data_IF_088916941148
#
_entry.id   IF_088916941148
#
_cell.length_a   1.000
_cell.length_b   1.000
_cell.length_c   1.000
_cell.angle_alpha   90.00
_cell.angle_beta   90.00
_cell.angle_gamma   90.00
#
_symmetry.space_group_name_H-M   'P 1'
#
loop_
_entity.id
_entity.type
_entity.pdbx_description
1 polymer ?
#
# COMPACT_ATOMS: atom_id res chain seq x y z
N UNK A 1 5.36 -18.26 -14.12
CA UNK A 1 4.94 -17.00 -14.19
C UNK A 1 3.91 -16.41 -13.36
N UNK A 2 4.38 -15.58 -12.16
CA UNK A 2 3.25 -15.40 -11.36
C UNK A 2 3.08 -13.56 -11.70
N UNK A 3 1.75 -13.67 -11.85
CA UNK A 3 1.15 -12.49 -11.89
C UNK A 3 0.07 -11.45 -10.88
N UNK A 4 1.24 -10.85 -10.50
CA UNK A 4 0.65 -9.84 -8.91
C UNK A 4 0.05 -8.03 -9.40
N UNK A 5 -1.01 -7.38 -8.75
CA UNK A 5 -1.79 -6.39 -9.22
C UNK A 5 -1.04 -5.55 -7.69
N UNK A 6 -0.87 -4.37 -7.49
CA UNK A 6 -1.02 -3.35 -6.30
C UNK A 6 -2.31 -2.81 -6.36
N UNK A 7 -2.92 -2.62 -5.49
CA UNK A 7 -4.57 -2.35 -5.23
C UNK A 7 -4.68 -1.17 -3.85
N UNK A 8 -5.24 -0.17 -3.87
CA UNK A 8 -5.30 0.29 -3.12
C UNK A 8 -6.98 0.16 -2.34
N UNK A 9 -7.44 -0.98 -3.40
CA UNK A 9 -8.79 -0.83 -2.35
C UNK A 9 -9.83 0.53 -2.91
N UNK A 10 -9.11 1.78 -3.61
CA UNK A 10 -10.06 2.44 -3.80
C UNK A 10 -11.44 2.27 -5.26
N UNK A 11 -12.53 2.81 -5.74
CA UNK A 11 -13.21 2.38 -7.10
C UNK A 11 -12.24 1.64 -7.99
N UNK A 12 -11.54 2.07 -8.46
CA UNK A 12 -10.97 2.12 -9.74
C UNK A 12 -10.14 0.86 -9.90
N UNK A 13 -8.96 1.21 -8.53
CA UNK A 13 -8.00 0.22 -8.76
C UNK A 13 -8.75 -1.34 -8.25
N UNK A 14 -9.93 -1.22 -7.76
CA UNK A 14 -10.63 -2.68 -7.56
C UNK A 14 -11.88 -3.30 -8.86
N UNK A 15 -12.03 -1.47 -9.56
CA UNK A 15 -12.69 -2.17 -10.69
C UNK A 15 -12.11 -2.65 -12.01
N UNK A 16 -10.56 -2.62 -11.89
CA UNK A 16 -9.79 -2.85 -12.29
C UNK A 16 -9.29 -4.50 -12.44
N UNK A 17 -9.08 -4.57 -11.10
CA UNK A 17 -8.78 -5.89 -10.79
C UNK A 17 -10.27 -7.33 -11.21
N UNK A 18 -11.11 -6.39 -10.73
CA UNK A 18 -12.75 -7.70 -10.96
C UNK A 18 -12.61 -7.65 -12.60
N UNK A 19 -12.41 -6.47 -13.67
CA UNK A 19 -12.49 -6.84 -15.04
C UNK A 19 -11.16 -7.57 -15.70
N UNK A 20 -10.18 -7.56 -14.83
CA UNK A 20 -9.32 -8.39 -14.70
C UNK A 20 -9.81 -10.08 -14.71
N UNK A 21 -10.07 -9.88 -14.02
CA UNK A 21 -10.81 -11.28 -13.19
C UNK A 21 -11.94 -12.04 -14.41
N UNK A 22 -12.88 -10.92 -14.56
CA UNK A 22 -13.62 -11.13 -15.49
C UNK A 22 -13.59 -11.52 -17.03
N UNK A 23 -12.80 -10.97 -17.43
CA UNK A 23 -11.82 -11.26 -19.12
C UNK A 23 -11.01 -12.72 -18.92
N UNK A 24 -10.67 -13.35 -17.72
CA UNK A 24 -9.86 -14.02 -17.16
C UNK A 24 -8.32 -14.24 -17.51
N UNK A 25 -7.87 -12.98 -17.26
CA UNK A 25 -6.67 -12.38 -17.11
C UNK A 25 -5.96 -13.10 -16.32
N UNK A 26 -4.93 -13.62 -15.97
CA UNK A 26 -3.96 -14.08 -15.10
C UNK A 26 -3.94 -13.33 -13.47
N UNK A 27 -3.99 -14.08 -12.82
CA UNK A 27 -4.08 -12.54 -11.05
C UNK A 27 -3.83 -13.72 -10.64
N UNK A 28 -2.52 -13.85 -9.97
CA UNK A 28 -2.29 -14.66 -8.49
C UNK A 28 -2.85 -13.92 -7.27
N UNK A 29 -2.18 -12.92 -7.07
CA UNK A 29 -1.64 -12.20 -6.04
C UNK A 29 -2.36 -10.71 -6.40
N UNK A 30 -2.93 -10.12 -5.35
CA UNK A 30 -3.48 -8.83 -4.81
C UNK A 30 -2.53 -8.48 -3.85
N UNK A 31 -1.47 -7.31 -3.92
CA UNK A 31 -1.30 -6.31 -2.66
C UNK A 31 -1.33 -5.15 -2.31
N UNK A 32 -1.82 -5.11 -1.32
CA UNK A 32 -2.14 -3.80 -0.43
C UNK A 32 -1.28 -3.83 0.51
N UNK A 33 -0.92 -2.04 0.51
CA UNK A 33 -0.20 -1.37 1.83
C UNK A 33 -0.91 -0.56 1.85
N UNK A 34 -0.85 -1.13 3.16
CA UNK A 34 -2.02 -0.30 4.25
C UNK A 34 -0.61 0.89 4.96
N UNK A 35 -0.90 1.91 5.05
CA UNK A 35 -0.61 3.02 5.70
C UNK A 35 -1.07 3.55 6.97
N UNK A 36 0.12 3.03 8.29
CA UNK A 36 -0.43 3.37 9.43
C UNK A 36 -0.03 5.10 10.20
N UNK A 37 -1.34 5.45 10.38
CA UNK A 37 -1.45 6.90 11.58
C UNK A 37 -0.23 6.85 12.14
N UNK A 38 -0.48 5.70 13.35
CA UNK A 38 0.57 5.64 14.39
C UNK A 38 0.37 3.82 14.23
N UNK A 39 0.85 3.70 15.35
CA UNK A 39 1.73 2.01 15.51
C UNK A 39 0.23 1.22 15.61
N UNK A 40 -1.34 1.95 16.04
CA UNK A 40 -2.07 1.26 16.45
C UNK A 40 -3.43 1.40 15.17
N UNK A 41 -3.61 2.98 15.16
CA UNK A 41 -4.44 3.47 14.68
C UNK A 41 -4.00 3.93 12.48
N UNK A 42 -4.78 2.82 11.62
CA UNK A 42 -4.73 2.82 10.32
C UNK A 42 -5.17 4.05 9.85
N UNK A 43 -4.18 4.75 8.58
CA UNK A 43 -4.59 5.95 7.84
C UNK A 43 -5.29 6.19 7.28
N UNK A 44 -6.34 4.69 6.90
CA UNK A 44 -6.96 4.90 5.92
C UNK A 44 -8.40 5.25 6.91
N UNK A 45 -9.35 5.31 6.09
CA UNK A 45 -11.05 5.91 6.64
C UNK A 45 -11.48 4.67 7.27
N UNK A 46 -12.08 4.81 8.90
CA UNK A 46 -12.40 3.79 9.52
C UNK A 46 -13.17 2.52 8.59
N UNK A 47 -14.60 3.44 7.78
CA UNK A 47 -15.30 2.69 7.26
C UNK A 47 -14.70 1.82 6.12
N UNK A 48 -14.16 2.92 5.18
CA UNK A 48 -13.31 1.81 4.17
C UNK A 48 -12.36 1.23 4.37
N UNK A 49 -11.12 1.22 5.64
CA UNK A 49 -10.86 0.01 5.53
C UNK A 49 -11.62 -1.19 6.52
N UNK A 50 -12.72 -1.12 7.00
CA UNK A 50 -13.70 -2.39 7.21
C UNK A 50 -13.97 -3.12 6.26
N UNK A 51 -14.67 -2.18 5.11
CA UNK A 51 -15.24 -2.49 3.87
C UNK A 51 -13.89 -3.50 3.62
N UNK A 52 -12.48 -3.01 3.11
CA UNK A 52 -11.30 -3.73 3.01
C UNK A 52 -11.15 -4.83 3.28
N UNK A 53 -11.16 -4.88 4.90
CA UNK A 53 -10.92 -6.56 5.37
C UNK A 53 -12.08 -7.44 5.67
N UNK A 54 -13.09 -6.92 5.61
CA UNK A 54 -14.83 -7.61 5.87
C UNK A 54 -15.14 -8.11 4.30
N UNK A 55 -15.14 -7.70 3.48
CA UNK A 55 -16.03 -6.96 2.20
C UNK A 55 -14.83 -7.64 1.10
N UNK A 56 -14.21 -6.69 0.73
CA UNK A 56 -12.85 -6.40 -0.32
C UNK A 56 -12.22 -8.08 -0.40
N UNK A 57 -10.93 -7.95 0.43
CA UNK A 57 -10.71 -9.47 0.65
C UNK A 57 -10.95 -10.61 0.71
N UNK A 58 -11.85 -10.93 1.29
CA UNK A 58 -12.78 -11.83 1.03
C UNK A 58 -13.06 -12.18 0.02
N UNK A 59 -13.94 -11.27 -0.64
CA UNK A 59 -14.49 -11.37 -1.99
C UNK A 59 -13.41 -11.71 -3.07
N UNK A 60 -12.27 -11.51 -3.10
CA UNK A 60 -10.79 -11.52 -3.74
C UNK A 60 -10.09 -13.06 -3.65
N UNK A 61 -10.30 -13.44 -1.95
CA UNK A 61 -9.77 -14.90 -1.61
C UNK A 61 -10.63 -15.66 -2.21
N UNK A 62 -12.10 -15.86 -2.53
CA UNK A 62 -12.91 -16.35 -2.65
C UNK A 62 -12.92 -16.65 -4.37
N UNK A 63 -12.06 -15.89 -4.67
CA UNK A 63 -12.41 -15.85 -6.27
C UNK A 63 -10.97 -16.52 -6.37
N UNK A 64 -9.87 -17.44 -6.02
CA UNK A 64 -8.48 -17.74 -5.76
C UNK A 64 -7.53 -16.75 -5.84
N UNK A 65 -7.65 -15.41 -5.53
CA UNK A 65 -6.95 -14.29 -5.96
C UNK A 65 -6.04 -13.92 -3.95
N UNK A 66 -5.05 -14.63 -3.52
CA UNK A 66 -4.42 -14.14 -2.93
C UNK A 66 -4.33 -12.59 -2.54
N UNK A 67 -4.48 -12.68 -1.25
CA UNK A 67 -4.16 -10.92 -0.66
C UNK A 67 -3.12 -10.75 -0.15
N UNK A 68 -2.16 -9.92 -0.07
CA UNK A 68 -0.70 -9.74 0.95
C UNK A 68 -0.93 -8.45 1.17
N UNK A 69 -0.82 -7.96 2.36
CA UNK A 69 -1.32 -6.57 3.23
C UNK A 69 0.52 -6.63 3.56
N UNK A 70 0.30 -5.57 3.02
CA UNK A 70 2.03 -4.70 3.86
C UNK A 70 1.79 -3.55 4.46
N UNK A 71 2.97 -3.15 5.23
CA UNK A 71 2.90 -2.10 6.06
C UNK A 71 4.10 -1.68 6.37
N UNK A 72 4.78 -0.33 6.34
CA UNK A 72 6.03 0.20 6.98
C UNK A 72 6.51 0.20 8.32
N UNK A 73 7.37 0.07 8.58
CA UNK A 73 7.60 0.31 9.88
C UNK A 73 7.64 1.45 10.42
N UNK A 74 7.44 2.05 9.70
CA UNK A 74 7.47 3.76 9.81
C UNK A 74 5.69 4.31 9.45
N UNK A 75 5.28 5.09 10.46
CA UNK A 75 4.32 5.76 10.41
C UNK A 75 3.70 6.64 9.88
N UNK A 76 2.72 7.70 9.37
CA UNK A 76 2.72 8.88 9.54
C UNK A 76 3.44 9.82 10.19
N UNK A 77 2.94 9.17 11.82
CA UNK A 77 3.92 10.11 12.97
C UNK A 77 5.04 10.08 13.28
N UNK A 78 5.79 9.22 12.84
CA UNK A 78 7.07 9.09 12.46
C UNK A 78 7.63 10.02 11.65
N UNK A 79 7.19 10.02 10.53
CA UNK A 79 7.45 10.70 9.86
C UNK A 79 7.30 12.28 9.95
N UNK A 80 6.12 12.94 10.28
CA UNK A 80 5.65 14.28 10.84
C UNK A 80 6.59 14.54 12.01
N UNK A 81 7.11 13.70 12.54
CA UNK A 81 8.44 14.44 14.31
C UNK A 81 9.28 13.85 13.46
N UNK A 82 9.82 13.30 12.25
CA UNK A 82 11.48 12.96 12.34
C UNK A 82 11.66 14.37 11.79
N UNK A 83 13.56 14.18 12.33
CA UNK A 83 14.01 15.54 11.92
C UNK A 83 14.70 15.55 10.25
N UNK A 84 14.62 16.33 9.71
CA UNK A 84 15.46 16.64 8.56
C UNK A 84 16.92 16.29 8.63
N UNK A 85 17.56 15.59 7.71
CA UNK A 85 18.68 14.92 8.12
C UNK A 85 19.67 15.54 7.22
N UNK A 86 19.53 16.25 6.34
CA UNK A 86 20.33 16.85 5.39
C UNK A 86 19.85 18.46 4.85
N UNK A 87 20.65 19.03 4.15
CA UNK A 87 20.55 20.56 3.89
C UNK A 87 20.38 21.42 5.15
N UNK A 88 20.00 23.14 4.39
CA UNK A 88 20.03 24.00 5.13
C UNK A 88 19.16 24.15 6.53
N UNK A 89 18.12 23.27 6.45
CA UNK A 89 16.65 22.98 7.17
C UNK A 89 16.92 21.63 8.14
N UNK A 90 18.62 21.17 8.10
CA UNK A 90 18.33 19.90 9.17
C UNK A 90 18.74 20.06 10.67
N UNK A 91 17.82 19.12 11.35
CA UNK A 91 17.57 19.21 12.22
C UNK A 91 16.36 20.24 12.91
N UNK A 92 15.32 20.27 12.09
CA UNK A 92 14.17 20.85 11.71
C UNK A 92 13.43 19.57 11.87
N UNK A 93 11.83 20.08 12.19
CA UNK A 93 10.74 18.33 12.29
C UNK A 93 10.31 18.74 10.43
N UNK A 94 10.19 17.28 9.70
CA UNK A 94 9.86 17.59 8.60
C UNK A 94 8.47 17.79 8.23
N UNK A 95 7.77 18.21 9.32
CA UNK A 95 6.28 18.58 8.83
C UNK A 95 5.11 17.37 7.77
N UNK A 96 3.66 18.24 7.69
CA UNK A 96 3.21 18.16 6.96
C UNK A 96 4.22 18.02 5.52
N UNK A 97 3.60 17.37 4.33
CA UNK A 97 4.06 16.78 3.41
C UNK A 97 2.72 17.89 2.07
N UNK A 98 3.45 18.67 1.86
CA UNK A 98 2.63 20.00 1.31
C UNK A 98 2.16 19.82 -0.31
N UNK A 99 3.52 19.51 -1.19
CA UNK A 99 3.25 19.20 -2.61
C UNK A 99 4.43 18.29 -3.17
N UNK A 100 4.31 17.75 -3.97
CA UNK A 100 4.95 17.24 -5.03
C UNK A 100 5.83 15.82 -4.70
N UNK A 101 6.80 15.72 -3.47
CA UNK A 101 7.52 14.87 -3.04
C UNK A 101 6.83 14.08 -1.52
N UNK A 102 5.64 13.52 -1.48
CA UNK A 102 5.09 13.08 -0.46
C UNK A 102 6.41 12.16 0.47
N UNK A 103 6.50 12.11 1.06
CA UNK A 103 7.42 11.04 2.44
C UNK A 103 6.70 10.10 2.74
N UNK A 104 4.97 10.36 3.42
CA UNK A 104 4.45 9.34 3.65
C UNK A 104 4.15 8.31 2.20
N UNK A 105 3.69 9.05 1.08
CA UNK A 105 3.84 7.95 -0.28
C UNK A 105 4.88 7.01 -0.43
N UNK A 106 6.10 7.57 -0.42
CA UNK A 106 7.47 7.45 -0.75
C UNK A 106 8.05 6.21 0.69
N UNK A 107 8.04 6.56 1.31
CA UNK A 107 8.90 5.71 2.94
C UNK A 107 7.43 4.74 3.29
N UNK A 108 5.92 5.16 3.43
CA UNK A 108 5.22 4.05 4.21
C UNK A 108 4.41 3.39 2.69
N UNK A 109 4.78 3.76 2.23
CA UNK A 109 3.89 3.03 0.71
C UNK A 109 4.80 2.34 -0.21
N UNK A 110 5.46 3.13 -1.02
CA UNK A 110 6.33 2.73 -2.12
C UNK A 110 7.14 1.63 -1.70
N UNK A 111 8.23 1.77 -0.76
CA UNK A 111 9.24 1.10 -0.18
C UNK A 111 8.66 -0.15 0.08
N UNK A 112 7.37 -0.76 0.88
CA UNK A 112 6.92 -1.70 1.22
C UNK A 112 6.56 -2.17 0.01
N UNK A 113 6.29 -1.65 -1.04
CA UNK A 113 5.31 -2.44 -2.31
C UNK A 113 7.11 -2.93 -2.84
N UNK A 114 7.88 -1.75 -3.11
CA UNK A 114 9.20 -2.25 -4.24
C UNK A 114 9.78 -3.11 -3.18
N UNK A 115 10.80 -3.38 -2.17
CA UNK A 115 10.97 -4.41 -1.08
C UNK A 115 10.29 -6.11 -1.35
N UNK A 116 8.35 -5.81 -1.34
CA UNK A 116 8.09 -7.06 -1.90
C UNK A 116 8.50 -7.46 -3.24
N UNK A 117 8.05 -6.36 -4.22
CA UNK A 117 8.37 -7.10 -5.51
C UNK A 117 9.96 -7.66 -5.34
N UNK A 118 11.28 -7.19 -5.09
CA UNK A 118 12.31 -7.41 -4.98
C UNK A 118 12.07 -8.94 -4.62
N UNK A 119 12.06 -9.14 -3.53
CA UNK A 119 11.65 -10.78 -3.09
C UNK A 119 11.10 -11.69 -3.57
N UNK A 120 10.47 -11.30 -4.41
CA UNK A 120 9.84 -12.41 -5.32
C UNK A 120 10.16 -12.87 -6.81
N UNK A 121 10.30 -14.16 -7.48
CA UNK A 121 10.66 -14.66 -8.65
C UNK A 121 10.75 -13.51 -9.88
N UNK A 122 11.94 -13.43 -10.55
CA UNK A 122 12.07 -12.76 -11.52
C UNK A 122 11.21 -13.17 -12.36
N UNK A 123 10.05 -13.45 -12.92
CA UNK A 123 9.36 -13.46 -14.03
C UNK A 123 8.36 -13.40 -13.58
N UNK A 124 8.04 -12.63 -12.38
CA UNK A 124 6.81 -12.17 -11.56
C UNK A 124 6.46 -10.75 -12.67
N UNK A 125 5.13 -10.48 -12.92
CA UNK A 125 4.59 -9.43 -14.01
C UNK A 125 3.39 -8.83 -13.20
#
# INVERSE_FOLDING_TARGET
>A
MKHIASCSFGKDSLATILLALEHGEPLDEVVYCEVMFDKEISGEVPEHRDFIYTTAIPALERRGVKVTVLRSEKTYVDLFTGKITRGPKKGLLRSFPICGRCAVQRDCKLKPILRYQKSLPPDTV
#
